data_IF_565200574862
#
_entry.id   IF_565200574862
#
_cell.length_a   1.000
_cell.length_b   1.000
_cell.length_c   1.000
_cell.angle_alpha   90.00
_cell.angle_beta   90.00
_cell.angle_gamma   90.00
#
_symmetry.space_group_name_H-M   'P 1'
#
loop_
_entity.id
_entity.type
_entity.pdbx_description
1 polymer ?
#
# COMPACT_ATOMS: atom_id res chain seq x y z
N UNK A 1 22.33 -8.03 -77.69
CA UNK A 1 21.55 -8.77 -77.10
C UNK A 1 22.29 -9.02 -75.61
N UNK A 2 23.19 -8.31 -75.54
CA UNK A 2 23.47 -8.65 -73.80
C UNK A 2 23.44 -7.62 -72.85
N UNK A 3 22.80 -5.95 -73.19
CA UNK A 3 22.45 -5.29 -72.21
C UNK A 3 21.61 -5.74 -71.52
N UNK A 4 20.08 -6.02 -71.43
CA UNK A 4 18.75 -6.55 -71.51
C UNK A 4 18.82 -7.55 -70.22
N UNK A 5 19.95 -8.45 -70.11
CA UNK A 5 20.20 -9.18 -69.30
C UNK A 5 20.85 -9.24 -67.99
N UNK A 6 21.63 -7.88 -68.06
CA UNK A 6 22.58 -7.23 -66.74
C UNK A 6 21.20 -6.34 -66.06
N UNK A 7 20.72 -5.82 -66.52
CA UNK A 7 19.32 -5.06 -66.08
C UNK A 7 18.40 -5.79 -65.24
N UNK A 8 18.36 -6.33 -66.04
CA UNK A 8 17.23 -7.77 -65.61
C UNK A 8 17.64 -7.87 -64.17
N UNK A 9 19.21 -8.82 -64.61
CA UNK A 9 19.82 -9.47 -63.09
C UNK A 9 19.96 -8.49 -61.85
N UNK A 10 20.47 -7.10 -62.24
CA UNK A 10 20.43 -6.38 -61.16
C UNK A 10 19.20 -5.71 -60.49
N UNK A 11 18.12 -5.63 -61.19
CA UNK A 11 17.00 -5.85 -60.64
C UNK A 11 16.18 -6.68 -59.80
N UNK A 12 16.18 -7.70 -60.39
CA UNK A 12 16.01 -8.78 -59.18
C UNK A 12 16.88 -9.18 -57.81
N UNK A 13 18.42 -9.09 -58.49
CA UNK A 13 18.79 -8.93 -57.08
C UNK A 13 18.92 -8.33 -55.94
N UNK A 14 18.36 -6.35 -56.60
CA UNK A 14 18.13 -5.58 -55.51
C UNK A 14 16.71 -5.61 -54.53
N UNK A 15 15.87 -6.12 -55.73
CA UNK A 15 14.40 -6.64 -55.11
C UNK A 15 14.57 -8.08 -53.92
N UNK A 16 15.30 -8.90 -54.06
CA UNK A 16 16.08 -10.00 -53.29
C UNK A 16 16.73 -9.46 -52.04
N UNK A 17 17.55 -8.63 -52.02
CA UNK A 17 18.06 -8.07 -51.01
C UNK A 17 17.49 -7.28 -50.05
N UNK A 18 16.51 -6.41 -50.60
CA UNK A 18 15.67 -5.64 -50.31
C UNK A 18 14.32 -6.67 -49.30
N UNK A 19 13.76 -7.86 -50.11
CA UNK A 19 12.67 -8.68 -49.52
C UNK A 19 13.75 -9.75 -48.33
N UNK A 20 15.15 -9.56 -48.45
CA UNK A 20 15.41 -10.40 -47.47
C UNK A 20 15.87 -9.33 -46.39
N UNK A 21 16.30 -8.12 -46.24
CA UNK A 21 15.96 -6.90 -45.55
C UNK A 21 15.44 -7.24 -44.77
N UNK A 22 14.12 -6.74 -45.11
CA UNK A 22 12.46 -6.58 -44.97
C UNK A 22 12.17 -7.86 -43.92
N UNK A 23 12.14 -9.14 -44.05
CA UNK A 23 12.52 -10.06 -43.41
C UNK A 23 13.16 -10.50 -42.48
N UNK A 24 14.53 -10.05 -42.91
CA UNK A 24 15.57 -9.97 -41.16
C UNK A 24 15.05 -8.61 -40.42
N UNK A 25 14.92 -7.29 -40.44
CA UNK A 25 13.80 -6.59 -39.93
C UNK A 25 13.35 -6.70 -38.83
N UNK A 26 12.04 -7.78 -39.88
CA UNK A 26 10.79 -8.21 -39.14
C UNK A 26 11.16 -9.52 -38.36
N UNK A 27 12.52 -9.96 -38.69
CA UNK A 27 12.72 -11.40 -37.72
C UNK A 27 13.31 -10.50 -36.08
N UNK A 28 14.16 -9.56 -36.81
CA UNK A 28 14.92 -8.70 -35.29
C UNK A 28 13.52 -8.31 -34.25
N UNK A 29 12.54 -7.28 -35.02
CA UNK A 29 11.55 -7.01 -34.68
C UNK A 29 10.61 -8.49 -33.55
N UNK A 30 11.78 -9.20 -32.79
CA UNK A 30 10.55 -9.52 -31.11
C UNK A 30 9.95 -8.54 -30.31
N UNK A 31 8.42 -8.84 -30.45
CA UNK A 31 7.75 -8.03 -29.83
C UNK A 31 8.16 -7.41 -28.65
N UNK A 32 8.72 -5.98 -28.37
CA UNK A 32 8.75 -6.19 -27.29
C UNK A 32 7.86 -6.14 -26.59
N UNK A 33 7.64 -6.99 -25.81
CA UNK A 33 6.85 -7.21 -24.75
C UNK A 33 7.41 -6.36 -23.32
N UNK A 34 6.50 -5.05 -22.99
CA UNK A 34 7.59 -4.27 -22.01
C UNK A 34 6.94 -5.42 -20.71
N UNK A 35 7.45 -5.96 -20.40
CA UNK A 35 7.39 -6.90 -19.24
C UNK A 35 7.82 -6.21 -18.29
N UNK A 36 7.49 -5.09 -17.71
CA UNK A 36 7.85 -4.25 -16.14
C UNK A 36 7.81 -5.48 -15.31
N UNK A 37 8.53 -6.34 -14.90
CA UNK A 37 8.57 -6.81 -13.76
C UNK A 37 9.21 -5.68 -12.61
N UNK A 38 7.51 -5.25 -12.16
CA UNK A 38 7.66 -4.48 -10.71
C UNK A 38 8.83 -5.62 -9.26
N UNK A 39 8.89 -5.56 -8.98
CA UNK A 39 9.18 -6.22 -7.43
C UNK A 39 8.60 -5.56 -6.41
N UNK A 40 7.55 -6.92 -6.04
CA UNK A 40 6.58 -6.70 -4.85
C UNK A 40 7.10 -7.77 -3.70
N UNK A 41 7.13 -6.87 -2.65
CA UNK A 41 7.56 -7.17 -1.15
C UNK A 41 6.37 -7.13 -0.55
N UNK A 42 5.90 -8.31 0.17
CA UNK A 42 5.53 -8.48 1.38
C UNK A 42 6.09 -8.68 2.91
N UNK A 43 5.50 -8.27 4.13
CA UNK A 43 5.44 -8.56 4.97
C UNK A 43 4.31 -8.58 5.94
N UNK A 44 4.39 -9.28 6.78
CA UNK A 44 3.65 -9.43 7.96
C UNK A 44 4.30 -9.58 9.74
N UNK A 45 3.71 -8.72 10.50
CA UNK A 45 4.39 -8.88 11.86
C UNK A 45 3.10 -8.41 12.84
N UNK A 46 3.56 -8.98 14.26
CA UNK A 46 2.69 -8.51 15.41
C UNK A 46 2.49 -7.35 15.86
N UNK A 47 1.82 -6.75 16.14
CA UNK A 47 1.81 -5.36 16.70
C UNK A 47 0.84 -4.83 17.75
N UNK A 48 0.41 -6.14 18.04
CA UNK A 48 -0.24 -6.46 20.07
C UNK A 48 0.28 -5.53 20.65
N UNK A 49 -0.07 -4.71 21.20
CA UNK A 49 0.24 -4.51 22.61
C UNK A 49 -0.50 -4.72 23.63
N UNK A 50 -0.77 -3.69 25.15
CA UNK A 50 -1.43 -4.78 26.66
C UNK A 50 -2.53 -4.97 26.07
N UNK A 51 -2.48 -6.54 26.49
CA UNK A 51 -3.46 -7.71 26.57
C UNK A 51 -4.47 -6.85 27.67
N UNK A 52 -4.46 -6.67 29.00
CA UNK A 52 -4.94 -6.06 29.90
C UNK A 52 -4.97 -4.29 30.49
N UNK A 53 -5.58 -4.25 30.97
CA UNK A 53 -4.87 -2.60 31.76
C UNK A 53 -5.16 -1.62 31.01
N UNK A 54 -5.45 -1.53 29.88
CA UNK A 54 -5.35 -0.59 29.04
C UNK A 54 -5.99 -0.69 28.04
N UNK A 55 -6.83 1.28 28.20
CA UNK A 55 -8.07 1.10 27.54
C UNK A 55 -8.11 1.07 26.17
N UNK A 56 -9.13 0.97 25.26
CA UNK A 56 -9.27 0.59 23.88
C UNK A 56 -9.54 1.99 23.29
N UNK A 57 -8.53 1.81 22.39
CA UNK A 57 -8.68 3.01 21.32
C UNK A 57 -10.09 3.30 20.29
N UNK A 58 -11.30 4.28 20.34
CA UNK A 58 -11.67 4.03 19.37
C UNK A 58 -13.28 5.02 19.81
N UNK A 59 -13.86 4.10 20.62
CA UNK A 59 -15.18 4.82 21.17
C UNK A 59 -14.97 5.78 22.78
N UNK A 60 -13.88 6.22 22.79
CA UNK A 60 -13.85 7.13 23.90
C UNK A 60 -14.19 7.21 25.26
N UNK A 61 -14.29 5.46 25.41
CA UNK A 61 -15.17 5.14 26.81
C UNK A 61 -14.34 4.88 28.10
N UNK A 62 -14.28 5.09 29.11
CA UNK A 62 -13.15 5.14 29.61
C UNK A 62 -13.90 3.23 30.43
N UNK A 63 -14.46 3.26 30.54
CA UNK A 63 -14.50 1.41 31.07
C UNK A 63 -14.37 0.27 30.18
N UNK A 64 -13.93 0.74 28.81
CA UNK A 64 -13.73 -0.01 27.35
C UNK A 64 -12.18 -0.72 27.81
N UNK A 65 -11.97 -0.95 28.93
CA UNK A 65 -10.45 -1.45 29.31
C UNK A 65 -10.42 -3.01 28.37
N UNK A 66 -9.27 -3.03 28.22
CA UNK A 66 -9.22 -4.15 27.54
C UNK A 66 -8.57 -5.80 28.39
N UNK A 67 -9.19 -6.57 28.39
CA UNK A 67 -9.22 -7.64 29.28
C UNK A 67 -8.79 -9.44 29.19
N UNK A 68 -8.16 -8.66 27.53
CA UNK A 68 -7.75 -10.14 26.77
C UNK A 68 -7.42 -9.80 25.67
N UNK A 69 -7.34 -11.30 24.85
CA UNK A 69 -6.98 -11.06 23.29
C UNK A 69 -8.22 -11.99 22.68
N UNK A 70 -8.64 -11.51 21.57
CA UNK A 70 -9.54 -12.26 20.70
C UNK A 70 -8.67 -12.26 19.34
N UNK A 71 -7.93 -11.81 18.65
CA UNK A 71 -7.60 -11.95 18.17
C UNK A 71 -5.63 -11.13 17.74
N UNK A 72 -4.68 -11.47 17.59
CA UNK A 72 -3.59 -11.14 17.50
C UNK A 72 -3.74 -9.82 16.70
N UNK A 73 -3.65 -8.32 16.74
CA UNK A 73 -3.15 -7.60 15.72
C UNK A 73 -2.31 -7.68 14.70
N UNK A 74 -2.26 -7.13 13.28
CA UNK A 74 -1.06 -7.16 12.49
C UNK A 74 -1.05 -6.09 11.53
N UNK A 75 0.56 -5.74 11.80
CA UNK A 75 0.79 -4.72 10.55
C UNK A 75 1.28 -5.73 9.29
N UNK A 76 0.52 -5.50 8.05
CA UNK A 76 0.45 -5.71 6.85
C UNK A 76 1.37 -4.54 5.92
N UNK A 77 2.37 -5.00 5.42
CA UNK A 77 3.43 -4.23 4.44
C UNK A 77 3.58 -4.89 2.95
N UNK A 78 3.35 -3.81 1.88
CA UNK A 78 3.11 -4.07 0.87
C UNK A 78 4.41 -3.16 0.50
N UNK A 79 5.42 -3.74 -0.60
CA UNK A 79 6.76 -2.79 -0.89
C UNK A 79 7.14 -2.80 -2.17
N UNK A 80 6.43 -1.70 -3.12
CA UNK A 80 6.48 -2.24 -4.74
C UNK A 80 7.44 -1.47 -5.21
N UNK A 81 8.61 -1.78 -5.83
CA UNK A 81 9.55 -1.42 -6.30
C UNK A 81 10.02 -1.87 -7.87
N UNK A 82 10.41 -0.18 -8.97
CA UNK A 82 10.84 -0.37 -9.84
C UNK A 82 12.32 -1.47 -9.74
N UNK A 83 13.10 -2.56 -10.96
CA UNK A 83 13.90 -2.91 -10.75
C UNK A 83 15.55 -2.10 -10.20
N UNK A 84 15.43 -1.07 -10.71
CA UNK A 84 16.65 0.16 -10.53
C UNK A 84 15.78 1.73 -10.24
N UNK A 85 14.77 1.46 -9.92
CA UNK A 85 13.90 2.79 -9.69
C UNK A 85 13.23 2.95 -8.12
N UNK A 86 12.42 3.85 -8.45
CA UNK A 86 11.35 4.24 -6.92
C UNK A 86 10.59 3.00 -6.39
N UNK A 87 10.91 3.05 -4.94
CA UNK A 87 9.85 2.41 -4.34
C UNK A 87 9.05 3.01 -3.47
N UNK A 88 7.65 2.48 -3.37
CA UNK A 88 6.67 2.78 -2.39
C UNK A 88 6.49 2.02 -1.75
N UNK A 89 6.24 2.25 -0.51
CA UNK A 89 5.26 0.77 0.93
C UNK A 89 4.33 1.66 1.58
N UNK A 90 3.35 0.97 1.51
CA UNK A 90 2.12 1.08 2.21
C UNK A 90 2.22 0.01 3.03
N UNK A 91 1.94 0.24 4.23
CA UNK A 91 1.71 -0.77 5.88
C UNK A 91 0.25 -0.46 6.28
N UNK A 92 -0.65 -1.31 6.14
CA UNK A 92 -2.09 -1.30 6.78
C UNK A 92 -1.80 -2.23 7.89
N UNK A 93 -2.19 -0.94 8.76
CA UNK A 93 -2.14 -2.14 10.33
C UNK A 93 -4.02 -2.11 11.15
N UNK A 94 -3.82 -3.39 11.98
CA UNK A 94 -4.67 -2.88 12.67
C UNK A 94 -4.85 -2.63 13.84
N UNK A 95 -5.23 -1.51 13.74
CA UNK A 95 -5.13 -0.07 14.67
C UNK A 95 -6.60 0.90 14.41
N UNK A 96 -6.80 1.34 15.45
CA UNK A 96 -8.07 2.75 15.19
C UNK A 96 -7.40 3.53 14.14
N UNK A 97 -5.97 4.26 14.37
CA UNK A 97 -5.53 5.15 13.16
C UNK A 97 -4.11 5.03 13.33
N UNK A 98 -3.46 5.78 12.54
CA UNK A 98 -2.00 5.85 11.93
C UNK A 98 -1.69 6.86 13.20
N UNK A 99 -0.66 7.14 13.91
CA UNK A 99 0.04 7.86 14.57
C UNK A 99 1.16 8.63 14.17
N UNK A 100 1.04 10.18 14.10
CA UNK A 100 2.29 11.14 13.89
C UNK A 100 3.24 10.49 14.58
N UNK A 101 3.49 10.29 15.76
CA UNK A 101 4.91 10.32 16.23
C UNK A 101 5.10 8.98 16.10
N UNK A 102 4.22 7.75 15.38
CA UNK A 102 5.00 6.42 15.30
C UNK A 102 5.47 6.35 13.81
N UNK A 103 4.61 6.81 13.13
CA UNK A 103 5.21 7.54 11.51
C UNK A 103 6.59 8.41 11.55
N UNK A 104 6.84 9.02 12.14
CA UNK A 104 8.18 10.08 12.49
C UNK A 104 9.17 8.93 13.19
N UNK A 105 9.01 8.18 14.17
CA UNK A 105 9.82 6.55 14.89
C UNK A 105 10.39 5.76 13.81
N UNK A 106 9.12 5.65 12.94
CA UNK A 106 9.51 4.53 12.36
C UNK A 106 10.24 4.71 10.93
N UNK A 107 10.01 5.97 10.49
CA UNK A 107 10.76 6.95 9.71
C UNK A 107 12.48 6.89 9.96
N UNK A 108 12.85 7.27 10.73
CA UNK A 108 13.75 7.76 11.31
C UNK A 108 14.63 6.43 11.97
N UNK A 109 14.09 5.25 12.50
CA UNK A 109 14.71 3.62 12.42
C UNK A 109 14.88 3.65 11.04
N UNK A 110 13.84 2.93 9.96
CA UNK A 110 14.47 2.63 8.93
C UNK A 110 15.57 3.97 7.83
N UNK A 111 15.27 4.99 8.37
CA UNK A 111 16.61 6.15 7.79
C UNK A 111 18.00 5.38 8.72
N UNK A 112 17.70 4.85 9.78
CA UNK A 112 19.02 4.81 10.15
C UNK A 112 19.69 3.06 9.23
N UNK A 113 18.65 2.73 9.25
CA UNK A 113 19.07 1.69 8.57
C UNK A 113 19.33 0.92 7.26
N UNK A 114 18.64 1.59 6.42
CA UNK A 114 18.89 1.92 4.77
C UNK A 114 19.01 3.22 4.43
N UNK A 115 19.34 4.21 5.21
CA UNK A 115 19.28 5.61 4.48
C UNK A 115 18.42 6.03 3.69
N UNK A 116 18.36 7.19 3.01
CA UNK A 116 17.37 7.80 2.23
C UNK A 116 16.26 6.84 1.12
N UNK A 117 16.19 5.75 1.49
CA UNK A 117 15.50 4.62 0.68
C UNK A 117 13.82 4.84 1.08
N UNK A 118 13.82 4.96 2.44
CA UNK A 118 12.56 4.74 2.84
C UNK A 118 12.23 6.62 3.69
N UNK A 119 11.25 7.16 3.27
CA UNK A 119 11.06 8.52 3.55
C UNK A 119 9.76 8.81 3.57
N UNK A 120 9.54 10.12 4.28
CA UNK A 120 7.95 10.30 4.38
C UNK A 120 7.35 10.76 2.88
N UNK A 121 7.95 10.65 1.86
CA UNK A 121 7.30 10.69 0.84
C UNK A 121 6.60 9.24 0.10
N UNK A 122 7.72 7.91 0.80
CA UNK A 122 7.19 6.61 -0.34
C UNK A 122 7.16 5.93 1.16
N UNK A 123 6.78 6.45 2.24
CA UNK A 123 5.92 5.60 3.07
C UNK A 123 4.68 5.97 3.56
N UNK A 124 3.93 5.18 3.27
CA UNK A 124 2.19 5.38 3.88
C UNK A 124 1.69 4.58 5.17
N UNK A 125 1.67 4.83 6.08
CA UNK A 125 0.62 3.83 7.13
C UNK A 125 -0.66 4.18 7.38
N UNK A 126 -1.44 3.57 7.32
CA UNK A 126 -2.78 3.46 7.14
C UNK A 126 -3.55 2.36 8.32
N UNK A 127 -4.15 3.09 9.58
CA UNK A 127 -5.32 2.25 10.19
C UNK A 127 -6.50 1.99 9.49
N UNK A 128 -6.52 0.67 9.80
CA UNK A 128 -7.78 -0.26 9.92
C UNK A 128 -9.54 0.89 9.77
N UNK A 129 -9.21 1.53 11.09
CA UNK A 129 -10.06 2.02 12.13
C UNK A 129 -10.88 0.63 12.64
N UNK A 130 -10.19 0.04 13.75
CA UNK A 130 -10.75 -1.09 14.56
C UNK A 130 -10.48 -0.18 16.23
N UNK A 131 -11.81 -0.11 16.80
CA UNK A 131 -12.06 0.18 17.76
C UNK A 131 -11.81 -0.61 19.08
N UNK A 132 -11.35 -2.20 18.82
CA UNK A 132 -10.98 -3.07 19.62
C UNK A 132 -9.44 -3.16 19.96
N UNK A 133 -8.44 -2.01 19.68
CA UNK A 133 -7.17 -1.90 20.04
C UNK A 133 -6.92 -1.44 21.00
N UNK A 134 -5.63 -1.61 21.95
CA UNK A 134 -4.71 -0.50 22.76
C UNK A 134 -4.69 0.31 22.31
N UNK A 135 -5.01 1.45 22.93
CA UNK A 135 -4.51 2.99 22.96
C UNK A 135 -3.51 3.45 23.72
N UNK A 136 -3.48 4.55 24.05
CA UNK A 136 -2.02 5.47 24.48
C UNK A 136 -0.65 5.69 23.65
N UNK A 137 -0.88 5.33 22.11
CA UNK A 137 0.16 5.60 21.19
C UNK A 137 0.59 6.71 20.50
N UNK A 138 -0.76 7.69 20.51
CA UNK A 138 -1.33 9.20 19.93
C UNK A 138 -0.11 10.00 20.67
N UNK A 139 -0.06 11.12 20.36
CA UNK A 139 0.90 12.65 20.77
C UNK A 139 0.07 13.24 21.69
N UNK A 140 -1.43 13.81 21.17
CA UNK A 140 -1.90 14.78 21.60
C UNK A 140 -2.78 14.21 23.00
N UNK A 141 -2.81 14.93 23.47
CA UNK A 141 -3.61 15.12 25.10
C UNK A 141 -4.77 14.77 24.89
N UNK A 142 -5.68 15.27 23.59
CA UNK A 142 -7.17 14.83 23.06
C UNK A 142 -7.66 13.43 22.76
N UNK A 143 -6.71 12.54 22.19
CA UNK A 143 -6.56 11.20 22.01
C UNK A 143 -5.65 10.31 22.99
N UNK A 144 -4.56 10.79 23.98
CA UNK A 144 -4.75 9.92 25.38
C UNK A 144 -5.56 10.28 26.83
N UNK A 145 -6.64 10.93 26.91
CA UNK A 145 -6.95 11.23 27.64
C UNK A 145 -8.19 9.64 28.30
N UNK A 146 -8.55 8.84 27.23
CA UNK A 146 -9.28 7.94 28.18
C UNK A 146 -8.27 7.08 28.40
N UNK A 147 -6.73 6.94 27.55
CA UNK A 147 -5.73 5.98 28.02
C UNK A 147 -5.24 6.00 29.33
N UNK A 148 -5.69 6.98 29.90
CA UNK A 148 -5.07 8.04 31.08
C UNK A 148 -3.38 8.34 30.65
N UNK A 149 -2.95 9.15 29.60
CA UNK A 149 -1.94 8.90 29.62
C UNK A 149 -0.64 8.59 28.48
N UNK A 150 -0.20 8.05 28.03
CA UNK A 150 0.98 7.62 27.26
C UNK A 150 1.34 6.41 27.84
N UNK A 151 0.92 5.28 27.16
CA UNK A 151 1.17 3.59 27.06
C UNK A 151 2.26 3.31 26.26
N UNK A 152 3.80 3.42 26.87
CA UNK A 152 4.77 3.30 26.45
C UNK A 152 4.98 1.92 25.54
N UNK A 153 4.55 0.93 25.93
CA UNK A 153 4.27 -0.71 25.54
C UNK A 153 3.45 -0.75 24.28
N UNK A 154 2.28 0.32 24.07
CA UNK A 154 1.06 0.34 23.15
C UNK A 154 1.95 1.01 21.80
N UNK A 155 2.99 1.83 22.27
CA UNK A 155 3.93 2.40 21.45
C UNK A 155 4.78 1.54 20.52
N UNK A 156 5.47 1.30 21.63
CA UNK A 156 6.89 0.13 20.90
C UNK A 156 6.34 -0.91 20.14
N UNK A 157 5.34 -1.67 20.72
CA UNK A 157 4.50 -2.43 19.96
C UNK A 157 3.83 -2.25 18.29
N UNK A 158 3.84 -1.12 18.23
CA UNK A 158 3.55 -0.42 17.02
C UNK A 158 4.40 -0.27 15.98
N UNK A 159 5.45 0.51 16.65
CA UNK A 159 6.66 1.06 15.70
C UNK A 159 7.76 -0.36 15.60
N UNK A 160 7.42 -1.22 16.73
CA UNK A 160 8.63 -2.34 15.79
C UNK A 160 7.84 -3.06 15.60
N UNK A 161 6.65 -3.44 15.71
CA UNK A 161 5.88 -4.21 14.43
C UNK A 161 5.59 -3.60 13.23
N UNK A 162 5.19 -2.59 13.05
CA UNK A 162 5.24 -1.66 11.35
C UNK A 162 7.15 -2.06 11.23
N UNK A 163 8.14 -1.42 11.89
CA UNK A 163 9.47 -1.47 11.44
C UNK A 163 9.71 -3.14 10.92
N UNK A 164 9.67 -3.99 11.19
CA UNK A 164 10.05 -5.33 11.02
C UNK A 164 8.87 -6.00 9.72
N UNK A 165 7.87 -5.67 10.21
CA UNK A 165 6.79 -5.75 8.64
C UNK A 165 7.27 -4.97 7.36
N UNK A 166 7.89 -4.10 6.98
CA UNK A 166 8.69 -3.45 6.57
C UNK A 166 10.40 -4.19 6.08
N UNK A 167 10.84 -4.54 7.16
CA UNK A 167 12.13 -5.57 7.32
C UNK A 167 11.38 -6.60 5.88
N UNK A 168 10.81 -7.68 6.67
CA UNK A 168 10.25 -8.45 5.95
C UNK A 168 9.66 -8.35 4.74
N UNK A 169 9.46 -7.05 4.26
CA UNK A 169 8.90 -7.11 2.84
C UNK A 169 10.36 -6.40 1.98
N UNK A 170 11.13 -5.93 2.33
CA UNK A 170 11.82 -5.61 2.02
C UNK A 170 12.83 -6.58 1.66
N UNK A 171 13.37 -7.73 2.67
CA UNK A 171 13.62 -8.89 2.48
C UNK A 171 13.13 -10.05 1.25
N UNK A 172 11.76 -10.05 1.03
CA UNK A 172 11.04 -10.74 0.27
C UNK A 172 11.18 -10.23 -1.07
N UNK A 173 12.00 -8.91 -1.57
CA UNK A 173 11.20 -8.54 -2.44
C UNK A 173 11.54 -9.37 -3.99
N UNK A 174 10.18 -9.66 -4.52
CA UNK A 174 10.19 -10.57 -5.78
C UNK A 174 9.65 -10.06 -7.20
N UNK A 175 10.11 -10.56 -8.72
CA UNK A 175 9.88 -9.81 -9.47
C UNK A 175 7.71 -10.41 -9.75
N UNK A 176 7.09 -9.51 -10.20
CA UNK A 176 5.73 -9.90 -9.78
C UNK A 176 4.63 -8.79 -10.72
N UNK A 177 3.41 -8.41 -11.02
CA UNK A 177 2.62 -8.24 -11.65
C UNK A 177 1.57 -7.75 -10.40
N UNK A 178 1.10 -6.38 -10.96
CA UNK A 178 -0.42 -6.29 -10.08
C UNK A 178 -1.14 -5.91 -11.34
N UNK A 179 -2.59 -6.70 -10.88
CA UNK A 179 -3.93 -6.50 -11.41
C UNK A 179 -4.60 -5.27 -10.56
N UNK A 180 -5.29 -4.74 -11.08
CA UNK A 180 -6.84 -3.49 -10.40
C UNK A 180 -7.96 -3.92 -11.27
N UNK A 181 -8.55 -4.74 -10.14
CA UNK A 181 -10.36 -4.52 -10.37
C UNK A 181 -10.70 -3.89 -9.50
N UNK A 182 -12.14 -3.22 -10.47
CA UNK A 182 -13.37 -2.18 -9.37
C UNK A 182 -14.81 -3.28 -9.43
N UNK A 183 -15.16 -3.25 -8.03
CA UNK A 183 -16.17 -3.73 -8.02
C UNK A 183 -17.55 -3.34 -6.74
N UNK A 184 -18.50 -2.88 -7.04
CA UNK A 184 -19.70 -2.20 -6.42
C UNK A 184 -19.68 -3.15 -5.16
N UNK A 185 -19.88 -2.98 -3.54
CA UNK A 185 -20.26 -3.62 -2.38
C UNK A 185 -21.03 -2.79 -1.59
N UNK A 186 -22.22 -2.81 -1.34
CA UNK A 186 -23.41 -2.09 -0.82
C UNK A 186 -23.06 -2.15 1.00
N UNK A 187 -22.80 -1.39 1.33
CA UNK A 187 -22.80 -0.58 3.02
C UNK A 187 -24.11 -0.19 3.40
N UNK A 188 -24.36 -0.52 4.61
CA UNK A 188 -26.01 0.24 5.36
C UNK A 188 -25.11 1.30 5.70
N UNK A 189 -25.62 2.54 5.24
CA UNK A 189 -24.95 4.16 5.82
C UNK A 189 -25.61 3.91 6.74
N UNK A 190 -24.69 4.38 8.40
CA UNK A 190 -25.39 4.82 9.45
C UNK A 190 -26.05 5.76 9.04
N UNK A 191 -26.64 6.79 8.22
CA UNK A 191 -27.18 7.75 7.94
C UNK A 191 -28.62 7.32 7.62
N UNK A 192 -28.83 5.97 7.41
CA UNK A 192 -30.38 5.17 7.01
C UNK A 192 -31.33 4.59 7.98
N UNK A 193 -30.52 5.09 9.31
CA UNK A 193 -31.27 4.55 10.51
C UNK A 193 -31.27 5.19 11.72
N UNK A 194 -31.14 6.36 11.30
CA UNK A 194 -31.68 7.61 12.13
C UNK A 194 -30.18 8.17 13.57
N UNK A 195 -29.81 9.37 13.11
CA UNK A 195 -29.36 10.43 13.98
C UNK A 195 -28.10 10.97 13.65
N UNK A 196 -28.33 12.24 12.58
CA UNK A 196 -27.16 12.62 12.35
C UNK A 196 -26.94 14.00 13.35
N UNK A 197 -25.75 14.29 13.63
CA UNK A 197 -25.47 15.38 14.48
C UNK A 197 -25.16 16.64 13.33
N UNK A 198 -24.91 16.21 12.17
CA UNK A 198 -24.06 16.94 11.15
C UNK A 198 -24.81 17.48 9.47
N UNK A 199 -26.16 16.80 9.38
CA UNK A 199 -26.68 17.64 8.40
C UNK A 199 -27.13 18.61 8.09
N UNK A 200 -26.87 19.45 8.52
CA UNK A 200 -26.86 20.77 8.01
C UNK A 200 -25.61 21.15 6.56
N UNK A 201 -24.94 20.66 6.93
CA UNK A 201 -23.45 20.83 5.59
C UNK A 201 -23.51 20.52 3.87
N UNK A 202 -24.73 18.95 4.16
CA UNK A 202 -24.78 18.75 2.75
C UNK A 202 -26.14 18.71 1.93
N UNK A 203 -26.89 19.77 1.48
CA UNK A 203 -28.28 19.64 0.74
C UNK A 203 -27.67 19.87 -0.68
N UNK A 204 -27.09 18.89 -1.33
CA UNK A 204 -27.42 18.65 -2.42
C UNK A 204 -28.81 18.18 -3.11
N UNK A 205 -30.08 18.21 -3.30
CA UNK A 205 -31.15 17.81 -3.58
C UNK A 205 -30.97 17.00 -4.78
N UNK A 206 -30.87 15.63 -5.20
CA UNK A 206 -31.29 14.87 -6.29
C UNK A 206 -32.34 13.67 -5.88
N UNK A 207 -33.72 13.53 -6.39
CA UNK A 207 -34.62 12.72 -5.96
C UNK A 207 -34.51 10.94 -6.09
N UNK A 208 -34.47 9.96 -5.56
CA UNK A 208 -33.93 8.63 -5.54
C UNK A 208 -35.62 8.22 -6.24
N UNK A 209 -35.21 7.36 -6.95
CA UNK A 209 -36.50 7.22 -7.72
C UNK A 209 -35.70 5.06 -7.11
N UNK A 210 -36.78 4.76 -6.37
CA UNK A 210 -36.51 3.23 -6.34
C UNK A 210 -37.11 2.91 -7.63
N UNK A 211 -36.24 1.44 -8.13
CA UNK A 211 -37.10 0.69 -9.05
C UNK A 211 -36.47 -0.68 -7.78
#
# INVERSE_FOLDING_TARGET
MMELSLVRLWSTCFCSFFYISTVLLLLTTGGVYSHSEYLIGMGSYDITGPAADVNMMGYANMDQVASGIHFRLRARTFIVSEPQGKRVVFVNIDACMASQIVTLKVIERLKARYGDLYTENNVGISGIHTHSGPGGYLQYVVYIFTSLGFVRQSFDALVDGIENSIIQAHENLRPGSIFSQYSSLWQIDRLFLGYDTSFSGYRLTLPVICK
#
